data_IF_011556162628
#
_entry.id   IF_011556162628
#
_cell.length_a   1.000
_cell.length_b   1.000
_cell.length_c   1.000
_cell.angle_alpha   90.00
_cell.angle_beta   90.00
_cell.angle_gamma   90.00
#
_symmetry.space_group_name_H-M   'P 1'
#
loop_
_entity.id
_entity.type
_entity.pdbx_description
1 polymer ?
#
# COMPACT_ATOMS: atom_id res chain seq x y z
N UNK A 1 3.25 -11.08 -3.68
CA UNK A 1 4.66 -10.24 -4.32
C UNK A 1 4.42 -8.76 -4.26
N UNK A 2 6.37 -8.29 -4.49
CA UNK A 2 6.37 -7.85 -3.47
C UNK A 2 5.63 -5.98 -3.40
N UNK A 3 4.80 -6.16 -4.75
CA UNK A 3 3.84 -5.12 -4.76
C UNK A 3 2.52 -5.72 -4.12
N UNK A 4 2.42 -6.71 -4.11
CA UNK A 4 1.04 -7.33 -3.07
C UNK A 4 1.24 -6.75 -1.60
N UNK A 5 2.33 -7.10 -0.92
CA UNK A 5 2.75 -6.89 0.04
C UNK A 5 2.84 -5.09 0.63
N UNK A 6 3.26 -4.16 -0.83
CA UNK A 6 3.16 -3.26 -0.15
C UNK A 6 1.74 -2.46 -0.27
N UNK A 7 0.77 -3.40 -1.19
CA UNK A 7 -0.97 -2.83 -1.21
C UNK A 7 -1.79 -2.87 0.04
N UNK A 8 -0.92 -4.36 0.55
CA UNK A 8 -1.44 -4.56 1.91
C UNK A 8 -1.44 -3.52 2.99
N UNK A 9 0.05 -3.21 3.32
CA UNK A 9 0.24 -2.09 4.21
C UNK A 9 -0.16 -1.29 4.06
N UNK A 10 -0.06 -0.53 2.57
CA UNK A 10 -0.41 0.90 2.42
C UNK A 10 -1.99 0.99 2.62
N UNK A 11 -3.22 -0.46 2.61
CA UNK A 11 -4.16 0.00 3.07
C UNK A 11 -4.39 -0.46 4.33
N UNK A 12 -3.58 -0.75 5.12
CA UNK A 12 -3.33 -0.98 6.84
C UNK A 12 -2.90 0.56 7.28
N UNK A 13 -3.16 1.35 5.85
CA UNK A 13 -2.70 3.00 6.87
C UNK A 13 -0.58 3.40 6.92
N UNK A 14 0.26 2.46 6.79
CA UNK A 14 1.39 2.43 6.67
C UNK A 14 1.83 3.75 5.81
N UNK A 15 3.23 4.15 6.67
CA UNK A 15 3.96 5.12 5.86
C UNK A 15 4.58 4.52 5.11
N UNK A 16 5.79 4.69 4.08
CA UNK A 16 6.59 4.32 3.48
C UNK A 16 7.67 3.83 4.19
N UNK A 17 7.87 4.75 4.84
CA UNK A 17 9.14 4.57 6.40
C UNK A 17 9.17 3.26 6.99
N UNK A 18 7.46 3.06 7.26
CA UNK A 18 6.96 2.10 8.03
C UNK A 18 6.43 0.38 7.40
N UNK A 19 6.84 0.77 6.14
CA UNK A 19 6.94 -0.08 5.24
C UNK A 19 7.83 -1.09 5.01
N UNK A 20 8.80 -0.11 4.90
CA UNK A 20 10.58 -0.02 4.33
C UNK A 20 11.00 -1.36 5.66
N UNK A 21 10.75 -0.63 6.97
CA UNK A 21 10.70 -1.54 8.11
C UNK A 21 10.33 -2.75 8.26
N UNK A 22 8.44 -2.99 8.10
CA UNK A 22 8.16 -4.29 7.82
C UNK A 22 8.65 -5.73 7.19
N UNK A 23 9.05 -4.57 5.91
CA UNK A 23 9.46 -5.36 4.40
C UNK A 23 10.99 -5.23 4.23
N UNK A 24 12.05 -4.78 5.25
CA UNK A 24 13.19 -4.96 5.25
C UNK A 24 13.87 -4.10 3.81
N UNK A 25 13.30 -3.11 3.35
CA UNK A 25 13.83 -2.53 2.55
C UNK A 25 13.38 -1.04 2.67
N UNK A 26 14.85 -0.15 2.04
CA UNK A 26 14.76 1.08 1.81
C UNK A 26 13.44 2.41 1.52
N UNK A 27 12.98 2.96 2.43
CA UNK A 27 12.46 3.70 1.68
C UNK A 27 12.13 4.70 0.56
N UNK A 28 12.85 4.81 0.12
CA UNK A 28 13.44 4.85 -1.25
C UNK A 28 12.86 3.98 -1.82
N UNK A 29 13.01 2.58 -2.06
CA UNK A 29 12.49 1.63 -2.46
C UNK A 29 11.07 1.23 -2.74
N UNK A 30 10.70 1.30 -1.14
CA UNK A 30 9.00 1.63 -1.24
C UNK A 30 8.56 2.87 -2.37
N UNK A 31 8.65 3.56 -2.34
CA UNK A 31 8.56 4.73 -3.70
C UNK A 31 8.41 4.25 -4.68
N UNK A 32 9.59 3.54 -4.74
CA UNK A 32 9.53 2.77 -6.19
C UNK A 32 8.47 1.59 -6.30
N UNK A 33 8.42 0.92 -5.16
CA UNK A 33 7.18 0.16 -5.75
C UNK A 33 5.62 0.66 -5.32
N UNK A 34 5.58 1.36 -4.97
CA UNK A 34 4.05 2.40 -4.90
C UNK A 34 3.85 2.95 -6.36
N UNK A 35 5.23 3.56 -6.56
CA UNK A 35 4.87 4.30 -8.31
C UNK A 35 4.49 3.46 -9.31
N UNK A 36 5.32 2.39 -9.50
CA UNK A 36 4.52 1.12 -10.43
C UNK A 36 3.56 0.58 -9.90
N UNK A 37 3.35 0.02 -8.79
CA UNK A 37 1.84 -0.27 -8.39
C UNK A 37 0.90 0.47 -8.84
N UNK A 38 0.79 1.99 -8.16
CA UNK A 38 0.01 2.74 -9.08
C UNK A 38 -0.28 2.61 -10.25
N UNK A 39 0.53 3.15 -11.47
CA UNK A 39 0.45 2.99 -12.88
C UNK A 39 0.48 1.20 -13.33
N UNK A 40 0.35 0.52 -12.38
CA UNK A 40 0.56 -0.56 -13.39
C UNK A 40 -1.49 -1.11 -12.85
N UNK A 41 -2.10 -0.74 -11.74
CA UNK A 41 -2.99 -0.84 -11.20
C UNK A 41 -4.11 0.75 -11.80
N UNK A 42 -3.86 1.74 -12.80
CA UNK A 42 -4.02 2.70 -13.07
C UNK A 42 -4.69 3.70 -12.37
N UNK A 43 -3.86 3.54 -10.89
CA UNK A 43 -4.73 4.19 -9.71
C UNK A 43 -3.52 5.66 -9.87
N UNK A 44 -4.48 6.78 -9.36
CA UNK A 44 -2.87 8.32 -9.22
C UNK A 44 -2.90 8.06 -7.60
N UNK A 45 -3.48 7.72 -6.53
CA UNK A 45 -3.23 8.20 -5.30
C UNK A 45 -2.95 6.66 -3.97
N UNK A 46 -2.36 6.90 -3.20
CA UNK A 46 -2.39 5.91 -1.82
C UNK A 46 -3.70 5.66 -1.17
N UNK A 47 -4.62 6.45 -1.34
CA UNK A 47 -5.59 6.50 -1.07
C UNK A 47 -6.35 5.41 -1.58
N UNK A 48 -6.56 5.73 -3.37
CA UNK A 48 -7.04 4.73 -4.24
C UNK A 48 -6.47 3.50 -4.10
N UNK A 49 -5.18 3.56 -4.21
CA UNK A 49 -4.58 1.83 -3.46
C UNK A 49 -5.19 0.93 -2.48
N UNK A 50 -5.45 2.23 -1.49
CA UNK A 50 -6.00 1.51 -0.15
C UNK A 50 -7.15 1.01 -0.50
N UNK A 51 -7.86 1.87 -1.15
CA UNK A 51 -9.79 1.70 -1.14
C UNK A 51 -9.76 0.32 -2.44
N UNK A 52 -9.12 -0.07 -3.48
CA UNK A 52 -8.61 -1.19 -4.42
C UNK A 52 -8.11 -2.08 -3.50
N UNK A 53 -7.29 -2.36 -2.22
CA UNK A 53 -7.17 -3.75 -1.71
C UNK A 53 -8.11 -4.18 -1.06
N UNK A 54 -9.25 -2.97 -0.35
CA UNK A 54 -10.11 -3.89 0.34
C UNK A 54 -11.01 -4.41 -0.79
N UNK A 55 -11.28 -3.05 -1.88
CA UNK A 55 -12.52 -4.18 -2.70
C UNK A 55 -12.24 -5.31 -3.06
N UNK A 56 -10.73 -5.98 -3.62
CA UNK A 56 -10.62 -6.73 -3.99
C UNK A 56 -10.49 -7.89 -3.13
N UNK A 57 -10.88 -7.22 -1.94
CA UNK A 57 -10.78 -8.67 -0.51
C UNK A 57 -9.02 -8.78 -0.30
N UNK A 58 -8.50 -7.61 -0.48
CA UNK A 58 -7.36 -8.21 0.07
C UNK A 58 -6.88 -7.60 1.16
N UNK A 59 -7.39 -7.32 2.27
CA UNK A 59 -7.49 -6.94 3.41
C UNK A 59 -8.95 -7.15 3.90
N UNK A 60 -9.25 -7.15 4.94
CA UNK A 60 -10.56 -7.29 5.95
C UNK A 60 -10.87 -5.87 6.02
N UNK A 61 -11.75 -5.18 6.09
CA UNK A 61 -12.36 -4.02 6.39
C UNK A 61 -12.14 -3.45 7.93
N UNK A 62 -11.14 -3.84 7.91
CA UNK A 62 -10.63 -3.10 9.49
C UNK A 62 -10.66 -1.43 9.31
N UNK A 63 -12.02 -1.18 9.62
CA UNK A 63 -12.09 0.27 10.47
C UNK A 63 -11.02 1.54 9.92
N UNK A 64 -11.29 1.77 8.50
CA UNK A 64 -11.08 2.97 8.17
C UNK A 64 -11.84 4.27 9.41
N UNK A 65 -10.91 4.65 10.28
CA UNK A 65 -11.55 5.20 11.42
C UNK A 65 -10.44 5.87 11.95
N UNK A 66 -10.30 7.05 12.13
CA UNK A 66 -9.95 8.08 13.21
C UNK A 66 -8.53 7.89 13.81
N UNK A 67 -7.49 8.53 13.49
CA UNK A 67 -6.50 9.16 14.16
C UNK A 67 -6.33 10.65 13.85
#
# INVERSE_FOLDING_TARGET
SRETEVLCALATGLTNREIGRTLHIGERTVKTHVSHLLAKLGLQSRTQAALHAVRVGLVAQTEVGER
#
